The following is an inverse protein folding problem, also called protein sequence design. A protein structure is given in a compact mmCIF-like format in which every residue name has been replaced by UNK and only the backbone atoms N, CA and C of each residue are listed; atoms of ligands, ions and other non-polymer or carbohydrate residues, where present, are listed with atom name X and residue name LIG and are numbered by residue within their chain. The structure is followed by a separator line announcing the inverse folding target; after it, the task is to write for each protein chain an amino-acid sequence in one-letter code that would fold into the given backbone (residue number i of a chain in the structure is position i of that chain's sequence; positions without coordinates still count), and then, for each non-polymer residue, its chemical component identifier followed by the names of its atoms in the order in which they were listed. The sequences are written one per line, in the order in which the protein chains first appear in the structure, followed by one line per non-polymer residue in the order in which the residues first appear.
data_IF_687273425655
#
_entry.id   IF_687273425655
#
_cell.length_a   1.000
_cell.length_b   1.000
_cell.length_c   1.000
_cell.angle_alpha   90.00
_cell.angle_beta   90.00
_cell.angle_gamma   90.00
#
_symmetry.space_group_name_H-M   'P 1'
#
loop_
_entity.id
_entity.type
_entity.pdbx_description
1 polymer ?
#
# COMPACT_ATOMS: atom_id res chain seq x y z
N UNK A 1 -37.54 -67.26 28.85
CA UNK A 1 -37.64 -68.41 29.26
C UNK A 1 -37.32 -68.13 30.86
N UNK A 2 -37.62 -68.46 31.90
CA UNK A 2 -36.54 -68.53 33.76
C UNK A 2 -35.81 -69.11 33.30
N UNK A 3 -34.42 -69.02 32.88
CA UNK A 3 -33.39 -70.56 33.47
C UNK A 3 -33.02 -70.62 34.54
N UNK A 4 -32.78 -72.08 34.90
CA UNK A 4 -32.94 -73.01 36.05
C UNK A 4 -31.65 -72.90 36.70
N UNK A 5 -31.45 -72.70 38.26
CA UNK A 5 -30.87 -72.57 39.06
C UNK A 5 -30.94 -73.89 39.85
N UNK A 6 -30.10 -74.92 39.78
CA UNK A 6 -30.13 -76.29 40.98
C UNK A 6 -29.53 -75.60 42.15
N UNK A 7 -28.63 -74.82 42.34
CA UNK A 7 -27.77 -74.90 43.55
C UNK A 7 -28.84 -74.47 44.53
N UNK A 8 -29.69 -75.32 45.12
CA UNK A 8 -30.62 -74.70 46.42
C UNK A 8 -30.29 -74.20 47.66
N UNK A 9 -31.18 -72.72 48.58
CA UNK A 9 -30.69 -72.58 49.71
C UNK A 9 -31.19 -73.29 50.68
N UNK A 10 -30.49 -74.18 51.36
CA UNK A 10 -31.02 -75.07 52.25
C UNK A 10 -31.82 -74.51 53.85
N UNK A 11 -32.88 -74.89 54.53
CA UNK A 11 -33.46 -74.98 55.64
C UNK A 11 -33.38 -73.14 55.46
N UNK A 12 -34.20 -72.64 54.83
CA UNK A 12 -34.74 -71.19 54.75
C UNK A 12 -35.89 -70.85 55.42
N UNK A 13 -37.00 -71.76 55.88
CA UNK A 13 -38.10 -71.84 56.20
C UNK A 13 -38.34 -70.95 57.55
N UNK A 14 -39.28 -70.08 57.97
CA UNK A 14 -39.61 -69.09 58.90
C UNK A 14 -39.36 -69.78 60.20
N UNK A 15 -39.73 -71.61 60.45
CA UNK A 15 -39.60 -72.06 61.76
C UNK A 15 -38.05 -73.20 61.46
N UNK A 16 -36.92 -72.60 60.66
CA UNK A 16 -36.02 -73.61 60.10
C UNK A 16 -35.39 -74.42 61.83
N UNK A 17 -35.03 -75.53 61.25
CA UNK A 17 -34.44 -76.30 62.96
C UNK A 17 -32.63 -75.66 62.81
N UNK A 18 -32.59 -74.15 62.84
CA UNK A 18 -31.48 -74.34 63.05
C UNK A 18 -31.18 -73.23 64.91
N UNK A 19 -29.66 -72.97 64.95
CA UNK A 19 -29.26 -72.12 65.89
C UNK A 19 -29.56 -70.29 65.61
N UNK A 20 -29.15 -69.39 66.41
CA UNK A 20 -30.23 -67.99 66.28
C UNK A 20 -28.61 -67.52 65.79
N UNK A 21 -28.64 -66.51 65.17
CA UNK A 21 -27.14 -65.77 64.51
C UNK A 21 -26.38 -65.70 65.57
N UNK A 22 -27.29 -64.93 67.08
CA UNK A 22 -25.59 -64.74 68.26
C UNK A 22 -25.49 -66.00 68.57
N UNK A 23 -26.26 -67.05 68.93
CA UNK A 23 -25.98 -68.54 69.38
C UNK A 23 -24.71 -68.94 68.41
N UNK A 24 -24.85 -69.24 66.84
CA UNK A 24 -23.57 -69.51 66.11
C UNK A 24 -22.43 -68.14 66.02
N UNK A 25 -22.12 -67.31 66.21
CA UNK A 25 -21.19 -66.71 66.72
C UNK A 25 -20.57 -66.97 67.90
N UNK A 26 -21.35 -66.83 68.66
CA UNK A 26 -20.68 -67.73 70.07
C UNK A 26 -20.32 -69.03 70.16
N UNK A 27 -20.49 -69.60 69.41
CA UNK A 27 -19.73 -71.29 69.57
C UNK A 27 -18.66 -71.16 68.84
N UNK A 28 -17.79 -71.69 69.36
CA UNK A 28 -16.41 -71.67 69.31
C UNK A 28 -16.55 -73.33 68.17
N UNK A 29 -16.55 -73.52 67.60
CA UNK A 29 -17.02 -74.26 66.36
C UNK A 29 -16.96 -73.63 65.05
N UNK A 30 -16.98 -71.84 65.33
CA UNK A 30 -17.27 -70.69 63.81
C UNK A 30 -15.99 -71.02 63.34
N UNK A 31 -14.90 -71.08 64.86
CA UNK A 31 -13.73 -70.60 64.80
C UNK A 31 -12.57 -71.61 64.09
N UNK A 32 -12.69 -73.20 64.88
CA UNK A 32 -12.02 -74.36 65.00
C UNK A 32 -12.67 -75.27 64.18
N UNK A 33 -13.76 -75.31 63.50
CA UNK A 33 -14.32 -76.36 63.36
C UNK A 33 -15.18 -76.80 64.51
N UNK A 34 -15.70 -78.26 63.57
CA UNK A 34 -16.52 -79.37 64.59
C UNK A 34 -15.35 -80.22 65.40
N UNK A 35 -15.54 -80.53 66.76
CA UNK A 35 -14.38 -81.71 67.29
C UNK A 35 -14.45 -82.85 67.06
N UNK A 36 -13.40 -83.52 66.53
CA UNK A 36 -13.67 -85.08 66.28
C UNK A 36 -14.59 -85.75 67.03
N UNK A 37 -14.70 -85.68 68.31
CA UNK A 37 -14.99 -86.38 69.69
C UNK A 37 -16.27 -85.70 70.18
N UNK A 38 -16.65 -84.56 69.81
CA UNK A 38 -18.10 -84.28 70.67
C UNK A 38 -19.25 -84.03 69.33
N UNK A 39 -20.36 -84.44 69.89
CA UNK A 39 -22.09 -84.46 69.40
C UNK A 39 -22.21 -82.80 69.23
N UNK A 40 -22.15 -83.18 67.94
CA UNK A 40 -22.52 -81.93 66.98
C UNK A 40 -24.06 -81.89 67.12
N UNK A 41 -24.91 -80.46 67.41
CA UNK A 41 -26.10 -80.70 67.32
C UNK A 41 -26.82 -80.04 65.66
N UNK A 42 -27.72 -81.30 65.57
CA UNK A 42 -28.24 -80.86 64.23
C UNK A 42 -28.86 -79.11 63.77
N UNK A 43 -29.04 -78.54 64.79
CA UNK A 43 -29.13 -76.93 64.91
C UNK A 43 -28.08 -76.27 63.99
N UNK A 44 -26.88 -76.34 65.25
CA UNK A 44 -25.33 -75.80 64.54
C UNK A 44 -25.27 -76.53 63.34
N UNK A 45 -25.27 -77.66 62.83
CA UNK A 45 -25.10 -78.10 61.18
C UNK A 45 -25.81 -77.85 60.49
N UNK A 46 -27.30 -77.48 60.32
CA UNK A 46 -27.89 -76.65 59.91
C UNK A 46 -27.90 -75.44 59.11
N UNK A 47 -27.02 -74.40 60.63
CA UNK A 47 -26.40 -72.87 60.73
C UNK A 47 -25.75 -73.07 59.75
N UNK A 48 -24.38 -73.73 59.82
CA UNK A 48 -23.72 -73.88 58.77
C UNK A 48 -23.86 -74.10 57.21
N UNK A 49 -24.93 -75.17 57.09
CA UNK A 49 -25.03 -75.79 55.78
C UNK A 49 -25.98 -74.46 55.10
N UNK A 50 -27.05 -73.93 55.65
CA UNK A 50 -28.03 -72.73 55.20
C UNK A 50 -27.05 -71.30 54.89
N UNK A 51 -26.26 -71.41 55.75
CA UNK A 51 -25.12 -70.34 55.58
C UNK A 51 -24.32 -70.07 54.05
N UNK A 52 -23.91 -71.02 53.68
CA UNK A 52 -22.84 -71.64 52.96
C UNK A 52 -24.30 -71.85 51.43
N UNK A 53 -24.99 -72.56 51.43
CA UNK A 53 -25.92 -73.23 50.52
C UNK A 53 -26.65 -71.47 49.97
N UNK A 54 -27.14 -71.10 51.03
CA UNK A 54 -27.68 -69.50 50.79
C UNK A 54 -27.13 -68.73 49.72
N UNK A 55 -25.61 -68.42 49.95
CA UNK A 55 -24.85 -67.58 49.37
C UNK A 55 -24.44 -68.27 47.99
N UNK A 56 -24.51 -69.47 47.76
CA UNK A 56 -24.24 -70.49 46.84
C UNK A 56 -25.23 -69.96 45.84
N UNK A 57 -26.58 -70.54 46.31
CA UNK A 57 -28.14 -70.37 45.69
C UNK A 57 -28.64 -68.84 45.33
N UNK A 58 -28.18 -67.89 45.65
CA UNK A 58 -27.25 -66.49 45.31
C UNK A 58 -26.64 -66.34 44.25
N UNK A 59 -25.55 -66.89 43.96
CA UNK A 59 -24.34 -66.47 43.06
C UNK A 59 -25.05 -67.33 41.96
N UNK A 60 -25.24 -68.67 42.00
CA UNK A 60 -26.06 -69.23 40.94
C UNK A 60 -27.18 -68.74 40.23
N UNK A 61 -27.80 -68.26 40.95
CA UNK A 61 -29.43 -67.50 40.44
C UNK A 61 -28.65 -66.24 39.58
N UNK A 62 -27.76 -65.53 40.02
CA UNK A 62 -26.85 -64.26 39.61
C UNK A 62 -26.38 -64.64 38.06
N UNK A 63 -25.82 -66.15 38.31
CA UNK A 63 -25.57 -66.40 36.97
C UNK A 63 -26.32 -66.55 35.92
N UNK A 64 -27.65 -67.61 36.48
CA UNK A 64 -28.76 -68.14 35.79
C UNK A 64 -29.04 -66.97 35.05
N UNK A 65 -29.63 -65.47 35.67
CA UNK A 65 -30.18 -64.34 35.26
C UNK A 65 -29.43 -63.73 34.27
N UNK A 66 -28.40 -63.24 34.73
CA UNK A 66 -27.68 -62.88 33.44
C UNK A 66 -26.33 -63.63 32.48
N UNK A 67 -26.24 -64.87 32.81
CA UNK A 67 -26.08 -65.89 31.75
C UNK A 67 -26.82 -66.49 30.61
N UNK A 68 -28.17 -66.17 31.30
CA UNK A 68 -29.79 -66.88 30.53
C UNK A 68 -29.55 -68.31 30.15
N UNK A 69 -28.72 -69.10 30.63
CA UNK A 69 -28.43 -70.03 30.85
C UNK A 69 -28.95 -71.03 31.84
N UNK A 70 -29.15 -72.28 31.92
CA UNK A 70 -29.51 -73.09 33.31
C UNK A 70 -27.75 -73.53 33.98
N UNK A 71 -27.90 -73.52 35.09
CA UNK A 71 -27.23 -73.78 36.59
C UNK A 71 -27.17 -74.96 36.46
N UNK A 72 -26.76 -76.01 36.35
CA UNK A 72 -26.62 -77.32 36.64
C UNK A 72 -25.65 -77.78 37.98
N UNK A 73 -26.34 -78.64 38.44
CA UNK A 73 -25.44 -78.81 40.02
C UNK A 73 -24.80 -80.33 39.45
N UNK A 74 -23.76 -80.70 38.53
CA UNK A 74 -23.21 -82.08 37.60
C UNK A 74 -21.63 -81.87 38.16
N UNK A 75 -21.32 -81.15 39.06
CA UNK A 75 -20.07 -81.03 39.17
C UNK A 75 -18.96 -80.31 37.97
N UNK A 76 -19.65 -79.48 37.01
CA UNK A 76 -18.82 -79.20 35.83
C UNK A 76 -18.56 -77.95 35.73
N UNK A 77 -16.74 -77.51 37.02
CA UNK A 77 -16.65 -76.20 37.58
C UNK A 77 -16.42 -75.36 36.57
N UNK A 78 -15.64 -76.02 35.18
CA UNK A 78 -15.35 -74.96 33.69
C UNK A 78 -16.26 -74.47 33.47
N UNK A 79 -17.46 -75.18 33.23
CA UNK A 79 -19.07 -74.61 33.03
C UNK A 79 -19.66 -73.18 33.85
N UNK A 80 -19.65 -73.84 34.75
CA UNK A 80 -19.78 -72.89 36.22
C UNK A 80 -19.15 -71.64 36.33
N UNK A 81 -17.34 -71.22 35.95
CA UNK A 81 -16.92 -70.36 35.95
C UNK A 81 -16.76 -69.57 34.54
N UNK A 82 -17.09 -70.08 33.61
CA UNK A 82 -17.03 -69.37 32.45
C UNK A 82 -18.89 -69.17 32.21
N UNK A 83 -19.90 -69.59 32.76
CA UNK A 83 -20.89 -68.83 33.33
C UNK A 83 -20.88 -67.71 34.11
N UNK A 84 -20.57 -67.74 35.34
CA UNK A 84 -19.80 -66.77 36.27
C UNK A 84 -19.32 -65.24 35.39
N UNK A 85 -17.92 -65.89 34.68
CA UNK A 85 -17.67 -64.57 33.82
C UNK A 85 -18.12 -63.82 32.76
N UNK A 86 -19.57 -64.50 32.00
CA UNK A 86 -20.58 -63.79 30.96
C UNK A 86 -21.45 -63.59 31.51
N UNK A 87 -22.09 -63.97 32.45
CA UNK A 87 -23.07 -63.47 33.73
C UNK A 87 -22.42 -61.86 34.09
N UNK A 88 -21.13 -61.67 34.78
CA UNK A 88 -20.76 -60.70 34.68
C UNK A 88 -20.60 -59.55 34.04
N UNK A 89 -19.93 -59.90 32.77
CA UNK A 89 -19.59 -58.76 31.58
C UNK A 89 -21.03 -58.34 30.89
N UNK A 90 -22.61 -59.36 30.91
CA UNK A 90 -23.35 -58.81 30.73
C UNK A 90 -24.26 -58.00 31.78
N UNK A 91 -23.95 -57.99 32.73
CA UNK A 91 -24.11 -57.52 34.10
C UNK A 91 -23.54 -55.94 33.83
N UNK A 92 -22.18 -55.90 33.62
CA UNK A 92 -21.45 -54.55 33.71
C UNK A 92 -22.19 -54.09 32.41
N UNK A 93 -21.80 -54.67 30.91
CA UNK A 93 -22.47 -53.82 30.27
C UNK A 93 -23.95 -53.57 29.94
N UNK A 94 -24.93 -53.71 30.32
CA UNK A 94 -25.94 -53.60 30.76
C UNK A 94 -25.92 -51.75 31.51
N UNK A 95 -25.15 -51.99 33.06
CA UNK A 95 -25.30 -51.18 33.84
C UNK A 95 -24.16 -49.91 33.13
N UNK A 96 -23.44 -50.51 32.56
CA UNK A 96 -22.26 -49.44 31.85
C UNK A 96 -22.00 -49.47 30.57
N UNK A 97 -23.05 -48.97 29.79
CA UNK A 97 -23.06 -49.22 28.56
C UNK A 97 -21.88 -48.87 27.36
N UNK A 98 -21.97 -48.57 26.29
CA UNK A 98 -21.18 -47.13 25.42
C UNK A 98 -21.64 -46.49 25.35
N UNK A 99 -21.16 -45.09 25.36
CA UNK A 99 -22.06 -43.58 25.16
C UNK A 99 -22.31 -43.83 23.92
N UNK A 100 -24.00 -42.82 23.69
CA UNK A 100 -24.68 -42.79 22.55
C UNK A 100 -25.37 -41.33 23.04
N UNK A 101 -25.44 -40.61 21.83
CA UNK A 101 -26.37 -39.58 21.62
C UNK A 101 -27.18 -39.16 22.69
N UNK A 102 -28.03 -40.53 23.46
CA UNK A 102 -28.97 -40.35 24.19
C UNK A 102 -28.47 -41.14 25.33
N UNK A 103 -27.72 -42.02 26.09
CA UNK A 103 -27.28 -42.73 26.71
C UNK A 103 -25.78 -42.71 27.50
N UNK A 104 -25.89 -42.43 28.76
CA UNK A 104 -24.09 -42.14 29.45
C UNK A 104 -23.96 -43.57 28.95
N UNK A 105 -22.39 -43.85 28.98
CA UNK A 105 -21.59 -44.80 28.60
C UNK A 105 -20.22 -44.71 28.85
N UNK A 106 -19.44 -45.47 28.54
CA UNK A 106 -17.67 -45.06 28.30
C UNK A 106 -17.48 -44.94 27.13
N UNK A 107 -16.67 -43.64 26.64
CA UNK A 107 -16.35 -43.66 25.55
C UNK A 107 -14.76 -44.07 25.35
N UNK A 108 -14.21 -43.85 24.45
CA UNK A 108 -12.58 -44.12 24.16
C UNK A 108 -12.30 -42.81 23.53
N UNK A 109 -11.20 -42.06 24.16
CA UNK A 109 -10.56 -40.35 23.62
C UNK A 109 -9.95 -40.75 22.80
N UNK A 110 -9.83 -39.74 22.25
CA UNK A 110 -8.77 -39.17 20.51
C UNK A 110 -8.17 -38.10 20.98
N UNK A 111 -6.51 -37.81 20.34
CA UNK A 111 -6.04 -36.74 20.18
C UNK A 111 -5.39 -36.44 18.92
N UNK A 112 -6.71 -37.09 17.49
CA UNK A 112 -6.39 -36.98 16.56
C UNK A 112 -7.72 -35.90 15.76
N UNK A 113 -7.65 -35.18 15.20
CA UNK A 113 -9.06 -34.79 14.29
C UNK A 113 -9.31 -36.20 13.88
N UNK A 114 -10.72 -35.74 13.11
CA UNK A 114 -11.28 -36.89 12.31
C UNK A 114 -13.00 -36.60 12.21
N UNK A 115 -13.88 -37.93 11.83
CA UNK A 115 -15.04 -38.10 11.36
C UNK A 115 -15.71 -39.20 12.23
N UNK A 116 -15.01 -39.59 13.44
CA UNK A 116 -15.52 -40.31 14.34
C UNK A 116 -17.28 -39.87 14.91
N UNK A 117 -17.92 -41.21 14.95
CA UNK A 117 -18.87 -40.71 15.80
C UNK A 117 -18.35 -41.29 17.17
N UNK A 118 -18.30 -42.34 17.33
CA UNK A 118 -17.37 -43.31 18.86
C UNK A 118 -16.34 -42.69 19.87
N UNK A 119 -15.62 -42.05 19.26
CA UNK A 119 -14.74 -41.10 19.88
C UNK A 119 -15.14 -39.88 20.40
N UNK A 120 -14.32 -39.82 22.26
CA UNK A 120 -14.34 -38.61 22.26
C UNK A 120 -13.00 -37.38 22.10
N UNK A 121 -13.13 -36.73 22.51
CA UNK A 121 -11.81 -35.30 21.62
C UNK A 121 -11.53 -35.19 23.04
N UNK A 122 -9.92 -35.22 23.35
CA UNK A 122 -9.45 -34.63 24.45
C UNK A 122 -9.03 -33.64 25.05
N UNK A 123 -9.17 -32.71 25.88
CA UNK A 123 -9.04 -31.34 26.59
C UNK A 123 -7.83 -30.95 25.45
N UNK A 124 -7.10 -31.45 25.54
CA UNK A 124 -5.51 -31.38 25.09
C UNK A 124 -5.79 -30.79 23.23
N UNK A 125 -6.57 -31.58 22.81
CA UNK A 125 -7.05 -31.77 21.42
C UNK A 125 -7.92 -30.57 21.09
N UNK A 126 -8.87 -30.37 22.10
CA UNK A 126 -9.70 -28.88 21.41
C UNK A 126 -8.99 -27.72 21.79
N UNK A 127 -8.15 -27.72 22.96
CA UNK A 127 -6.79 -26.49 23.28
C UNK A 127 -6.46 -26.36 22.11
N UNK A 128 -5.42 -27.30 21.41
CA UNK A 128 -5.13 -26.93 19.94
C UNK A 128 -5.23 -26.91 18.86
N UNK A 129 -6.16 -27.17 18.71
CA UNK A 129 -7.58 -26.59 17.83
C UNK A 129 -7.77 -25.52 18.08
N UNK A 130 -8.18 -24.86 18.95
CA UNK A 130 -8.42 -23.28 19.06
C UNK A 130 -7.91 -22.73 19.22
N UNK A 131 -6.02 -22.83 19.74
CA UNK A 131 -5.14 -22.21 19.66
C UNK A 131 -4.47 -22.09 18.00
N UNK A 132 -4.99 -22.99 17.24
CA UNK A 132 -4.90 -22.73 16.02
C UNK A 132 -5.80 -21.67 15.46
N UNK A 133 -6.81 -21.56 15.72
CA UNK A 133 -7.43 -20.83 15.18
C UNK A 133 -7.47 -19.15 15.84
N UNK A 134 -7.17 -19.48 17.03
CA UNK A 134 -6.72 -18.07 17.63
C UNK A 134 -5.47 -17.10 16.94
N UNK A 135 -4.89 -17.82 16.57
CA UNK A 135 -3.22 -17.81 15.55
C UNK A 135 -4.00 -17.63 13.89
N UNK A 136 -4.87 -17.04 13.78
CA UNK A 136 -5.52 -16.68 12.22
C UNK A 136 -5.93 -14.87 12.68
N UNK A 137 -6.18 -14.35 11.46
CA UNK A 137 -6.40 -12.64 11.28
C UNK A 137 -8.16 -13.14 11.46
N UNK A 138 -8.33 -12.53 12.54
CA UNK A 138 -9.82 -12.21 13.26
C UNK A 138 -10.55 -11.03 12.06
N UNK A 139 -11.99 -11.41 11.63
CA UNK A 139 -12.46 -10.21 10.69
C UNK A 139 -13.34 -9.36 11.29
N UNK A 140 -13.19 -9.06 12.81
CA UNK A 140 -13.81 -7.94 12.93
C UNK A 140 -12.97 -6.77 13.40
N UNK A 141 -11.32 -7.40 13.60
CA UNK A 141 -10.11 -6.61 13.45
C UNK A 141 -9.63 -5.77 12.33
N UNK A 142 -10.63 -6.55 11.03
CA UNK A 142 -10.19 -5.85 9.98
C UNK A 142 -8.12 -5.82 9.90
N UNK A 143 -7.80 -6.50 9.84
CA UNK A 143 -6.08 -6.38 9.07
C UNK A 143 -5.71 -5.90 10.64
N UNK A 144 -6.13 -4.98 11.82
CA UNK A 144 -5.43 -4.73 13.23
C UNK A 144 -4.31 -5.61 13.69
N UNK A 145 -4.61 -6.82 13.59
CA UNK A 145 -4.06 -8.03 14.65
C UNK A 145 -3.18 -8.31 13.39
N UNK A 146 -3.01 -7.81 12.40
CA UNK A 146 -1.85 -8.14 11.98
C UNK A 146 -0.61 -7.89 12.10
N UNK A 147 0.38 -9.16 12.66
CA UNK A 147 1.78 -8.73 13.36
C UNK A 147 2.97 -7.88 12.67
N UNK A 148 3.20 -8.00 11.23
CA UNK A 148 3.76 -7.25 10.66
C UNK A 148 3.08 -7.04 9.14
N UNK A 149 2.85 -5.79 9.15
CA UNK A 149 1.97 -4.89 8.48
C UNK A 149 3.41 -4.66 7.40
N UNK A 150 4.41 -4.27 7.04
CA UNK A 150 5.03 -4.21 6.26
C UNK A 150 5.08 -5.72 5.43
N UNK A 151 5.53 -6.32 6.07
CA UNK A 151 5.85 -7.87 5.39
C UNK A 151 4.59 -7.79 4.45
N UNK A 152 3.35 -7.85 4.73
CA UNK A 152 1.86 -8.27 4.77
C UNK A 152 1.77 -7.00 3.06
N UNK A 153 2.20 -6.25 3.11
CA UNK A 153 1.90 -5.38 1.90
C UNK A 153 3.14 -5.67 0.72
N UNK A 154 4.34 -6.41 1.67
CA UNK A 154 5.04 -6.44 0.46
C UNK A 154 4.53 -8.39 -0.01
N UNK A 155 4.69 -8.83 0.43
CA UNK A 155 3.63 -10.09 0.42
C UNK A 155 2.41 -9.79 -1.21
N UNK A 156 1.59 -8.77 -0.95
CA UNK A 156 0.59 -8.46 -1.92
C UNK A 156 1.19 -7.39 -2.71
N UNK A 157 2.41 -7.27 -3.24
CA UNK A 157 3.17 -6.26 -3.91
C UNK A 157 2.66 -5.32 -4.43
N UNK A 158 1.74 -4.57 -3.26
CA UNK A 158 0.88 -3.56 -3.23
C UNK A 158 1.52 -2.36 -3.18
N UNK A 159 3.15 -2.12 -3.35
CA UNK A 159 3.68 -0.55 -3.61
C UNK A 159 4.10 -0.33 -5.09
N UNK A 160 3.44 0.53 -5.57
CA UNK A 160 4.29 0.85 -6.87
C UNK A 160 4.34 2.32 -6.82
N UNK A 161 4.19 2.86 -5.61
CA UNK A 161 4.54 4.35 -5.41
C UNK A 161 4.38 4.69 -3.99
N UNK A 162 5.30 4.94 -3.00
CA UNK A 162 5.01 5.81 -1.37
C UNK A 162 3.94 7.26 -1.41
N UNK A 163 3.45 7.56 -0.94
CA UNK A 163 2.71 8.66 -0.95
C UNK A 163 3.24 9.20 0.48
N UNK A 164 3.76 9.07 0.99
CA UNK A 164 4.61 9.36 2.36
C UNK A 164 5.09 10.41 1.71
N UNK A 165 5.19 12.01 1.57
CA UNK A 165 6.30 12.84 0.95
C UNK A 165 7.65 12.30 1.88
N UNK A 166 8.42 12.51 1.32
CA UNK A 166 10.02 12.84 2.27
C UNK A 166 10.71 14.32 1.78
N UNK A 167 10.94 15.54 2.56
CA UNK A 167 11.18 16.42 2.98
C UNK A 167 13.12 16.60 2.83
N UNK A 168 13.17 16.69 1.27
CA UNK A 168 14.52 17.21 0.99
C UNK A 168 15.22 18.33 1.31
N UNK A 169 16.08 18.43 1.70
CA UNK A 169 17.19 20.03 1.84
C UNK A 169 17.74 20.05 3.27
N UNK A 170 18.62 20.96 3.19
CA UNK A 170 19.97 20.85 4.40
C UNK A 170 18.96 22.15 5.20
N UNK A 171 17.78 22.30 5.92
CA UNK A 171 17.10 22.64 6.94
C UNK A 171 16.46 21.69 8.00
N UNK A 172 16.00 22.53 8.94
CA UNK A 172 15.41 21.73 9.83
C UNK A 172 14.29 21.12 9.88
N UNK A 173 13.38 21.52 8.56
CA UNK A 173 12.24 20.74 8.24
C UNK A 173 12.39 19.33 7.30
N UNK A 174 13.35 19.87 6.42
CA UNK A 174 14.06 18.32 6.03
C UNK A 174 14.39 17.07 6.85
N UNK A 175 13.83 16.02 6.12
CA UNK A 175 14.17 14.28 6.71
C UNK A 175 15.39 14.01 6.16
N UNK A 176 15.80 14.37 4.99
CA UNK A 176 17.09 13.70 4.31
C UNK A 176 17.95 15.16 3.95
N UNK A 177 19.03 15.27 3.42
CA UNK A 177 19.78 16.53 3.12
C UNK A 177 20.10 16.36 1.30
N UNK A 178 20.13 14.66 0.73
CA UNK A 178 20.45 14.84 -0.26
C UNK A 178 19.19 13.84 -1.22
N UNK A 179 19.35 14.82 -2.40
CA UNK A 179 18.23 14.16 -3.64
C UNK A 179 18.53 12.63 -3.71
N UNK A 180 19.78 12.25 -3.71
CA UNK A 180 20.18 10.69 -4.41
C UNK A 180 19.89 9.80 -3.43
N UNK A 181 19.41 10.22 -1.95
CA UNK A 181 18.85 8.88 -0.83
C UNK A 181 17.45 9.33 -0.73
N UNK A 182 16.76 9.82 -1.83
CA UNK A 182 15.07 9.58 -1.59
C UNK A 182 14.75 8.81 -2.02
N UNK A 183 13.93 7.92 -1.45
CA UNK A 183 13.53 6.29 -0.87
C UNK A 183 12.98 5.89 -2.67
N UNK A 184 13.03 4.64 -3.59
CA UNK A 184 12.47 4.60 -4.73
C UNK A 184 11.02 4.76 -4.25
N UNK A 185 10.34 4.51 -5.27
CA UNK A 185 9.11 4.44 -5.95
C UNK A 185 8.50 5.68 -4.96
N UNK A 186 8.40 6.84 -4.62
CA UNK A 186 8.35 7.55 -3.49
C UNK A 186 8.12 9.01 -4.41
N UNK A 187 6.94 9.96 -3.71
CA UNK A 187 7.10 11.59 -3.95
C UNK A 187 7.97 11.80 -2.86
N UNK A 188 8.23 13.09 -3.05
CA UNK A 188 8.80 13.97 -2.06
C UNK A 188 8.98 15.57 -2.49
N UNK A 189 9.03 16.52 -1.52
CA UNK A 189 9.40 17.84 -1.56
C UNK A 189 10.59 18.23 -1.14
N UNK A 190 11.20 18.79 -2.05
CA UNK A 190 12.42 19.52 -2.41
C UNK A 190 13.18 21.12 -2.12
N UNK A 191 14.37 21.14 -1.37
CA UNK A 191 14.42 22.77 -1.29
C UNK A 191 15.51 22.60 -2.23
N UNK A 192 16.00 23.85 -2.55
CA UNK A 192 17.38 24.20 -3.40
C UNK A 192 18.82 24.14 -2.80
N UNK A 193 18.69 24.15 -1.27
CA UNK A 193 20.13 23.94 -0.46
C UNK A 193 20.03 22.48 -0.62
N UNK A 194 19.74 21.61 -1.38
CA UNK A 194 19.56 20.13 -0.72
C UNK A 194 20.41 19.78 -1.36
N UNK A 195 21.46 18.43 -1.26
CA UNK A 195 22.66 18.06 -2.13
C UNK A 195 22.05 17.18 -2.93
N UNK A 196 23.26 17.39 -4.12
CA UNK A 196 22.79 16.81 -5.59
C UNK A 196 21.34 17.06 -6.33
N UNK A 197 20.45 18.03 -5.92
CA UNK A 197 19.66 18.53 -6.35
C UNK A 197 19.54 19.47 -7.30
N UNK A 198 18.03 20.17 -8.10
CA UNK A 198 17.93 21.07 -9.07
C UNK A 198 18.30 21.82 -9.04
N UNK A 199 18.53 22.38 -7.76
CA UNK A 199 18.79 24.55 -7.20
C UNK A 199 17.25 25.15 -7.10
N UNK A 200 16.51 24.22 -7.21
CA UNK A 200 14.94 24.90 -6.95
C UNK A 200 13.88 24.51 -5.78
N UNK A 201 13.21 24.70 -5.17
CA UNK A 201 12.33 24.32 -4.69
C UNK A 201 10.86 23.65 -5.29
N UNK A 202 10.33 22.62 -4.80
CA UNK A 202 9.16 21.95 -5.02
C UNK A 202 8.92 20.56 -4.87
N UNK A 203 7.76 19.98 -5.89
CA UNK A 203 7.29 18.69 -5.26
C UNK A 203 8.06 18.02 -6.32
N UNK A 204 8.57 16.48 -6.12
CA UNK A 204 8.97 14.99 -7.03
C UNK A 204 8.59 14.12 -6.79
N UNK A 205 8.88 12.96 -7.85
CA UNK A 205 8.57 12.19 -7.82
C UNK A 205 9.97 11.06 -8.11
N UNK A 206 9.53 10.07 -7.34
CA UNK A 206 11.62 9.22 -8.33
C UNK A 206 10.25 8.24 -8.29
N UNK A 207 11.18 7.57 -9.53
CA UNK A 207 10.52 5.71 -10.01
C UNK A 207 11.54 4.69 -10.15
N UNK A 208 11.32 4.14 -9.84
CA UNK A 208 12.61 2.44 -10.22
C UNK A 208 12.11 1.31 -11.00
N UNK A 209 12.94 1.56 -11.99
CA UNK A 209 12.71 0.51 -13.19
C UNK A 209 12.42 -0.86 -12.39
N UNK A 210 12.79 -1.57 -11.55
CA UNK A 210 12.26 -2.75 -10.71
C UNK A 210 12.72 -3.76 -9.60
N UNK A 211 12.21 -4.72 -10.04
CA UNK A 211 13.21 -5.62 -9.69
C UNK A 211 13.94 -6.80 -10.35
N UNK A 212 15.28 -7.95 -9.82
CA UNK A 212 16.00 -8.16 -10.96
C UNK A 212 17.10 -7.47 -11.44
N UNK A 213 16.91 -7.90 -12.99
CA UNK A 213 18.32 -7.34 -14.19
C UNK A 213 18.00 -5.86 -13.89
N UNK A 214 16.94 -5.14 -14.08
CA UNK A 214 16.59 -3.86 -14.18
C UNK A 214 17.32 -3.15 -12.52
N UNK A 215 17.47 -3.72 -11.55
CA UNK A 215 17.16 -2.85 -10.29
C UNK A 215 18.72 -2.08 -10.77
N UNK A 216 18.39 -0.53 -10.53
CA UNK A 216 19.08 0.77 -10.92
C UNK A 216 19.05 1.38 -12.04
N UNK A 217 18.23 0.84 -12.29
CA UNK A 217 17.73 2.63 -13.90
C UNK A 217 16.46 3.23 -13.43
N UNK A 218 16.70 4.60 -13.27
CA UNK A 218 16.01 5.25 -12.05
C UNK A 218 15.67 6.39 -13.13
N UNK A 219 14.67 6.95 -12.64
CA UNK A 219 13.65 8.38 -13.42
C UNK A 219 13.65 9.08 -11.85
N UNK A 220 14.21 10.32 -12.07
CA UNK A 220 13.48 11.24 -10.80
C UNK A 220 12.91 12.71 -11.82
N UNK A 221 11.83 13.17 -11.17
CA UNK A 221 10.93 14.08 -11.89
C UNK A 221 11.17 15.07 -10.70
N UNK A 222 11.32 16.29 -10.76
CA UNK A 222 11.23 17.56 -10.25
C UNK A 222 10.74 19.03 -10.78
N UNK A 223 9.18 19.34 -10.22
CA UNK A 223 8.64 20.75 -10.62
C UNK A 223 8.92 21.90 -9.99
N UNK A 224 9.23 23.02 -10.23
CA UNK A 224 9.53 24.80 -9.63
C UNK A 224 8.31 25.10 -9.40
N UNK A 225 8.39 25.44 -7.75
CA UNK A 225 6.78 26.16 -7.59
C UNK A 225 6.80 27.43 -7.79
N UNK A 226 7.68 28.32 -7.37
CA UNK A 226 8.45 29.64 -7.76
C UNK A 226 9.81 29.94 -8.59
N UNK A 227 9.75 30.47 -9.07
CA UNK A 227 9.18 31.49 -9.57
C UNK A 227 8.46 31.11 -11.03
N UNK A 228 8.54 30.27 -11.39
CA UNK A 228 7.89 29.41 -12.85
C UNK A 228 7.68 28.32 -12.53
N UNK A 229 6.94 27.49 -13.50
CA UNK A 229 6.66 26.36 -13.05
C UNK A 229 7.32 25.62 -14.18
N UNK A 230 8.82 25.33 -13.81
CA UNK A 230 9.97 24.69 -14.43
C UNK A 230 9.66 23.21 -14.05
N UNK A 231 10.56 22.39 -14.98
CA UNK A 231 10.07 20.84 -15.14
C UNK A 231 11.75 20.20 -14.96
N UNK A 232 12.12 19.78 -14.56
CA UNK A 232 13.57 19.37 -14.18
C UNK A 232 13.53 17.53 -14.07
N UNK A 233 14.40 16.90 -14.67
CA UNK A 233 14.64 15.45 -14.57
C UNK A 233 15.62 15.17 -14.56
N UNK A 234 15.63 13.39 -14.10
CA UNK A 234 17.15 13.28 -14.12
C UNK A 234 17.31 11.62 -14.38
N UNK A 235 18.34 10.71 -14.98
CA UNK A 235 18.08 9.30 -14.56
C UNK A 235 19.47 8.93 -13.76
N UNK A 236 19.09 7.79 -13.79
CA UNK A 236 20.02 6.65 -13.13
C UNK A 236 20.72 5.78 -13.58
N UNK A 237 21.64 5.17 -13.95
CA UNK A 237 22.32 4.50 -14.55
C UNK A 237 22.72 3.13 -13.65
N UNK A 238 21.94 2.00 -13.79
CA UNK A 238 22.49 1.25 -12.98
C UNK A 238 23.68 -0.11 -13.67
N UNK A 239 23.85 0.26 -14.29
CA UNK A 239 25.38 -0.76 -15.05
C UNK A 239 26.35 -0.50 -14.16
N UNK A 240 27.08 -1.58 -14.10
CA UNK A 240 27.75 -1.92 -12.71
C UNK A 240 28.93 -1.31 -12.85
N UNK A 241 29.24 -0.57 -14.14
CA UNK A 241 30.59 0.18 -14.26
C UNK A 241 29.96 1.86 -13.94
N UNK A 242 28.75 2.08 -14.19
CA UNK A 242 28.60 3.77 -14.15
C UNK A 242 27.93 3.99 -13.16
N UNK A 243 26.71 3.01 -12.41
CA UNK A 243 26.31 3.30 -11.07
C UNK A 243 26.22 4.77 -10.34
N UNK A 244 25.86 5.52 -11.40
CA UNK A 244 25.08 6.79 -11.06
C UNK A 244 23.95 7.85 -11.27
N UNK A 245 24.20 8.73 -10.88
CA UNK A 245 22.78 10.00 -11.25
C UNK A 245 23.34 10.35 -12.37
N UNK A 246 22.77 10.94 -13.65
CA UNK A 246 23.15 11.67 -14.45
C UNK A 246 22.75 13.15 -13.99
N UNK A 247 23.53 14.12 -14.51
CA UNK A 247 23.00 16.06 -14.19
C UNK A 247 21.47 15.99 -14.11
N UNK A 248 21.13 16.90 -13.52
CA UNK A 248 19.87 17.40 -13.61
C UNK A 248 19.49 18.24 -15.13
N UNK A 249 18.55 17.92 -15.67
CA UNK A 249 18.56 18.38 -16.97
C UNK A 249 17.18 19.26 -16.89
N UNK A 250 16.78 20.21 -17.27
CA UNK A 250 15.82 21.49 -17.12
C UNK A 250 15.22 21.29 -18.50
N UNK A 251 13.58 21.14 -18.94
CA UNK A 251 13.03 20.73 -19.89
C UNK A 251 12.70 22.08 -20.52
N UNK A 252 13.14 22.35 -21.60
CA UNK A 252 12.69 23.75 -22.18
C UNK A 252 11.02 23.84 -22.56
N UNK A 253 10.25 24.80 -21.92
CA UNK A 253 8.61 24.65 -22.38
C UNK A 253 8.68 25.89 -23.09
N UNK A 254 7.59 26.71 -23.55
CA UNK A 254 6.87 27.97 -24.05
C UNK A 254 6.77 28.98 -23.10
N UNK A 255 7.34 28.53 -21.89
CA UNK A 255 7.61 29.83 -20.60
C UNK A 255 8.82 29.79 -20.53
N UNK A 256 9.82 29.40 -20.89
CA UNK A 256 11.42 29.70 -20.84
C UNK A 256 12.05 29.91 -22.36
N UNK A 257 11.81 28.65 -23.08
CA UNK A 257 11.91 28.91 -24.65
C UNK A 257 10.98 29.74 -25.36
N UNK A 258 11.45 30.78 -26.72
CA UNK A 258 10.37 30.75 -27.86
C UNK A 258 11.10 30.38 -28.90
N UNK A 259 10.67 29.85 -30.37
CA UNK A 259 11.21 29.86 -31.46
C UNK A 259 11.42 30.79 -32.00
N UNK A 260 12.52 31.15 -32.94
CA UNK A 260 13.21 32.31 -33.80
C UNK A 260 12.75 32.03 -34.86
N UNK A 261 12.48 32.95 -35.83
CA UNK A 261 11.97 32.91 -37.08
C UNK A 261 12.32 32.01 -37.87
N UNK A 262 12.87 31.35 -37.81
CA UNK A 262 13.69 29.98 -38.66
C UNK A 262 13.06 29.05 -37.75
N UNK A 263 12.48 28.91 -36.34
CA UNK A 263 11.84 27.72 -35.98
C UNK A 263 13.00 27.27 -34.78
N UNK A 264 14.07 27.75 -34.14
CA UNK A 264 15.16 27.48 -33.80
C UNK A 264 14.36 27.89 -32.37
N UNK A 265 14.83 27.15 -30.94
CA UNK A 265 14.32 27.03 -29.90
C UNK A 265 15.63 28.60 -29.26
N UNK A 266 15.15 29.53 -28.99
CA UNK A 266 16.19 30.62 -27.90
C UNK A 266 15.57 30.72 -26.31
N UNK A 267 16.45 31.19 -25.43
CA UNK A 267 16.17 31.45 -24.00
C UNK A 267 14.98 32.81 -24.35
N UNK A 268 13.96 32.39 -23.32
CA UNK A 268 12.94 33.48 -23.52
C UNK A 268 13.50 34.79 -22.75
N UNK A 269 13.06 36.19 -23.59
CA UNK A 269 13.63 37.43 -23.53
C UNK A 269 12.37 38.01 -22.90
N UNK A 270 13.07 39.15 -22.01
CA UNK A 270 12.05 40.26 -21.92
C UNK A 270 11.71 40.85 -23.27
N UNK A 271 10.97 40.66 -23.84
CA UNK A 271 10.64 41.39 -25.35
C UNK A 271 9.19 42.12 -25.70
N UNK A 272 8.91 42.92 -26.53
CA UNK A 272 8.02 43.70 -26.52
C UNK A 272 7.92 44.14 -28.14
N UNK A 273 7.05 43.36 -28.71
CA UNK A 273 6.76 43.41 -30.13
C UNK A 273 5.76 44.91 -30.54
N UNK A 274 6.04 45.67 -31.64
CA UNK A 274 5.54 46.83 -31.73
C UNK A 274 4.78 46.76 -33.01
N UNK A 275 3.50 47.26 -33.18
CA UNK A 275 2.66 47.15 -34.41
C UNK A 275 2.46 48.70 -34.83
N UNK A 276 2.54 48.85 -36.32
CA UNK A 276 2.44 50.24 -36.59
C UNK A 276 1.08 51.43 -36.33
N UNK A 277 -0.14 50.27 -35.18
CA UNK A 277 -0.81 51.37 -34.95
C UNK A 277 -0.79 51.65 -33.61
N UNK A 278 0.38 51.36 -32.56
CA UNK A 278 0.95 51.20 -31.74
C UNK A 278 0.32 50.02 -30.64
N UNK A 279 -0.65 49.03 -31.45
CA UNK A 279 -0.59 47.55 -30.53
C UNK A 279 0.71 47.38 -30.51
N UNK A 280 0.69 46.30 -29.17
CA UNK A 280 1.89 45.21 -28.81
C UNK A 280 2.14 43.74 -28.49
N UNK A 281 2.25 43.48 -28.39
CA UNK A 281 2.65 41.96 -27.59
C UNK A 281 3.88 41.80 -27.17
N UNK A 282 3.79 41.10 -25.62
CA UNK A 282 4.43 40.67 -24.83
C UNK A 282 5.27 39.58 -24.41
N UNK A 283 6.24 38.94 -24.66
CA UNK A 283 6.99 37.95 -23.91
C UNK A 283 6.31 37.74 -22.21
N UNK A 284 6.20 36.55 -21.48
CA UNK A 284 6.01 36.22 -20.42
C UNK A 284 7.21 37.33 -19.21
N UNK A 285 7.92 36.96 -20.12
CA UNK A 285 9.29 38.18 -19.56
C UNK A 285 8.97 39.24 -19.31
N UNK A 286 8.26 40.26 -20.57
CA UNK A 286 8.07 41.33 -20.43
C UNK A 286 6.79 41.94 -19.47
N UNK A 287 6.27 40.82 -18.52
CA UNK A 287 4.78 41.02 -17.91
C UNK A 287 4.76 42.62 -17.43
N UNK A 288 3.89 43.42 -17.30
CA UNK A 288 3.55 44.77 -16.50
C UNK A 288 4.46 45.76 -17.45
N UNK A 289 4.89 45.75 -18.94
CA UNK A 289 5.21 46.56 -19.72
C UNK A 289 3.91 46.66 -20.49
N UNK A 290 4.07 48.76 -21.00
CA UNK A 290 2.88 49.35 -22.07
C UNK A 290 3.85 49.69 -22.75
N UNK A 291 3.02 49.72 -24.26
CA UNK A 291 3.69 50.46 -25.03
C UNK A 291 2.59 51.38 -25.50
N UNK A 292 2.59 52.48 -25.82
CA UNK A 292 1.91 54.13 -26.16
C UNK A 292 2.38 54.00 -27.61
N UNK A 293 1.28 54.47 -29.15
CA UNK A 293 1.77 55.49 -29.87
C UNK A 293 1.74 56.76 -29.22
N UNK A 294 2.41 57.82 -29.61
CA UNK A 294 2.28 58.86 -28.83
C UNK A 294 2.05 59.63 -30.15
N UNK A 295 2.54 60.00 -31.44
CA UNK A 295 2.75 60.50 -32.78
C UNK A 295 2.73 59.39 -33.92
N UNK A 296 2.55 60.01 -35.16
CA UNK A 296 3.59 59.28 -35.95
C UNK A 296 4.85 59.12 -35.87
N UNK A 297 5.10 57.87 -36.12
CA UNK A 297 6.57 57.19 -36.02
C UNK A 297 7.29 57.33 -34.83
N UNK A 298 6.39 57.40 -33.27
CA UNK A 298 6.79 57.44 -32.01
C UNK A 298 6.14 56.46 -31.44
N UNK A 299 6.69 55.80 -30.54
CA UNK A 299 6.43 54.72 -29.65
C UNK A 299 6.94 54.40 -28.55
N UNK A 300 6.13 55.01 -27.17
CA UNK A 300 7.02 54.73 -25.66
C UNK A 300 6.57 53.86 -25.65
N UNK A 301 7.77 52.99 -24.52
CA UNK A 301 7.18 51.60 -23.77
C UNK A 301 7.86 51.67 -22.68
N UNK A 302 7.03 51.65 -21.99
CA UNK A 302 7.15 52.59 -20.21
C UNK A 302 6.90 50.78 -19.22
N UNK A 303 7.38 51.03 -18.25
CA UNK A 303 7.66 49.49 -16.97
C UNK A 303 8.87 49.10 -17.05
N UNK A 304 10.03 49.33 -17.77
CA UNK A 304 10.94 48.96 -18.27
C UNK A 304 12.57 49.43 -17.31
N UNK A 305 13.29 49.68 -17.44
CA UNK A 305 14.38 50.15 -16.88
C UNK A 305 15.67 50.20 -17.94
N UNK A 306 15.00 50.72 -19.11
CA UNK A 306 15.56 50.45 -20.19
C UNK A 306 15.89 49.31 -21.28
N UNK A 307 17.28 49.81 -21.66
CA UNK A 307 17.31 48.38 -22.96
C UNK A 307 17.94 47.14 -22.03
N UNK A 308 18.02 45.88 -22.22
CA UNK A 308 18.68 44.84 -21.97
C UNK A 308 19.77 45.08 -21.77
N UNK A 309 20.68 44.94 -20.83
CA UNK A 309 21.89 44.98 -20.24
C UNK A 309 23.27 44.06 -20.72
N UNK A 310 22.93 42.58 -20.83
CA UNK A 310 23.04 41.56 -21.07
C UNK A 310 23.81 40.87 -22.29
N UNK A 311 23.76 42.00 -23.16
CA UNK A 311 24.14 41.62 -24.52
C UNK A 311 24.65 40.43 -25.61
N UNK A 312 23.35 40.08 -25.23
CA UNK A 312 22.68 38.18 -25.93
C UNK A 312 22.22 38.25 -27.16
N UNK A 313 22.10 39.40 -27.22
CA UNK A 313 21.26 40.41 -29.14
C UNK A 313 22.02 41.16 -29.44
N UNK A 314 23.07 40.34 -29.83
CA UNK A 314 24.44 41.08 -30.59
C UNK A 314 24.95 42.85 -29.88
N UNK A 315 25.63 43.50 -31.11
CA UNK A 315 26.08 44.80 -30.72
C UNK A 315 25.55 45.40 -30.48
N UNK A 316 23.81 45.73 -30.91
CA UNK A 316 22.76 47.05 -30.98
C UNK A 316 22.31 46.69 -29.94
N UNK A 317 22.48 46.47 -29.22
CA UNK A 317 21.55 46.57 -27.87
C UNK A 317 19.44 45.93 -28.31
N UNK A 318 19.57 45.22 -28.67
CA UNK A 318 18.51 44.25 -28.57
C UNK A 318 17.44 44.72 -29.28
N UNK A 319 17.06 45.77 -30.37
CA UNK A 319 16.30 45.70 -31.15
C UNK A 319 16.31 45.13 -32.31
N UNK A 320 15.32 45.10 -32.91
CA UNK A 320 15.02 44.24 -34.43
C UNK A 320 14.34 45.50 -35.48
N UNK A 321 14.70 45.63 -36.03
CA UNK A 321 13.92 46.88 -37.04
C UNK A 321 13.82 45.81 -37.96
N UNK A 322 12.72 45.82 -38.77
CA UNK A 322 11.97 45.24 -39.79
C UNK A 322 13.17 45.10 -41.01
N UNK A 323 13.06 44.42 -41.94
CA UNK A 323 13.83 44.46 -43.28
C UNK A 323 13.12 43.72 -44.18
N UNK A 324 13.65 44.09 -45.29
CA UNK A 324 12.90 43.06 -46.46
C UNK A 324 13.77 41.95 -46.58
N UNK A 325 13.32 40.91 -47.77
CA UNK A 325 13.94 39.74 -47.93
C UNK A 325 15.10 39.67 -48.41
N UNK A 326 16.05 40.98 -48.73
CA UNK A 326 17.24 41.16 -49.09
C UNK A 326 17.84 41.41 -47.91
N UNK A 327 17.33 41.39 -47.00
CA UNK A 327 18.05 42.09 -45.73
C UNK A 327 18.37 43.82 -45.31
N UNK A 328 17.84 44.51 -46.45
CA UNK A 328 17.62 45.35 -46.25
C UNK A 328 16.68 46.17 -45.27
N UNK A 329 17.08 47.28 -44.24
CA UNK A 329 16.13 47.97 -43.48
C UNK A 329 15.11 48.67 -44.24
N UNK A 330 13.82 48.00 -43.33
CA UNK A 330 12.30 49.27 -44.10
C UNK A 330 12.58 50.98 -43.60
N UNK A 331 13.32 51.03 -42.71
CA UNK A 331 13.37 52.44 -41.58
C UNK A 331 14.23 52.35 -40.68
N UNK A 332 14.87 53.58 -40.23
CA UNK A 332 15.62 53.98 -39.57
C UNK A 332 14.64 54.05 -37.84
N UNK A 333 16.06 53.74 -36.77
CA UNK A 333 15.43 53.72 -35.63
C UNK A 333 16.12 54.59 -34.68
N UNK A 334 15.50 55.34 -34.28
CA UNK A 334 16.24 56.32 -33.18
C UNK A 334 15.61 56.10 -31.94
N UNK A 335 16.66 55.76 -30.74
CA UNK A 335 16.49 54.82 -29.92
C UNK A 335 16.84 55.95 -28.54
N UNK A 336 15.83 56.48 -27.80
CA UNK A 336 15.99 57.37 -26.24
C UNK A 336 15.44 56.64 -25.29
N UNK A 337 16.61 56.29 -24.51
CA UNK A 337 16.17 56.08 -22.79
C UNK A 337 15.64 57.56 -22.30
N UNK A 338 14.67 57.61 -21.11
CA UNK A 338 14.38 58.30 -20.24
C UNK A 338 14.95 57.65 -18.78
N UNK A 339 16.46 58.59 -18.31
CA UNK A 339 17.20 58.41 -17.16
C UNK A 339 16.58 58.50 -15.85
N UNK A 340 15.19 59.12 -15.68
CA UNK A 340 14.58 59.04 -14.56
C UNK A 340 14.16 57.84 -14.22
N UNK A 341 13.19 57.53 -15.51
CA UNK A 341 11.54 56.77 -15.85
C UNK A 341 12.28 55.16 -15.85
N UNK A 342 13.37 55.60 -17.09
CA UNK A 342 13.60 53.72 -17.35
C UNK A 342 12.98 53.64 -19.14
N UNK A 343 11.99 54.34 -18.99
CA UNK A 343 11.53 54.29 -20.21
C UNK A 343 12.15 54.25 -21.82
N UNK A 344 11.33 53.58 -22.71
CA UNK A 344 11.91 53.56 -23.98
C UNK A 344 11.31 54.57 -24.93
N UNK A 345 11.83 55.47 -25.88
CA UNK A 345 11.25 56.06 -27.10
C UNK A 345 11.74 55.82 -28.44
N UNK A 346 11.05 55.08 -28.93
CA UNK A 346 11.69 54.53 -30.77
C UNK A 346 10.82 55.51 -31.41
N UNK A 347 11.37 55.87 -32.40
CA UNK A 347 11.32 57.08 -33.29
C UNK A 347 11.81 55.97 -34.64
N UNK A 348 11.01 56.17 -35.60
CA UNK A 348 10.95 55.41 -36.89
C UNK A 348 11.07 56.62 -37.88
N UNK A 349 12.05 56.47 -38.91
CA UNK A 349 12.12 57.30 -39.71
C UNK A 349 12.36 56.28 -41.44
N UNK A 350 11.52 57.00 -42.55
CA UNK A 350 11.88 55.66 -43.87
C UNK A 350 13.04 56.10 -44.05
N UNK A 351 13.41 55.00 -44.67
CA UNK A 351 14.94 54.56 -44.73
C UNK A 351 14.52 54.38 -46.20
N UNK A 352 15.55 55.19 -47.22
CA UNK A 352 15.32 54.86 -48.81
C UNK A 352 16.89 54.13 -48.87
N UNK A 353 16.81 52.85 -49.67
CA UNK A 353 18.05 52.62 -50.04
C UNK A 353 18.57 52.71 -51.29
N UNK A 354 18.97 53.99 -51.56
CA UNK A 354 19.11 53.88 -52.98
C UNK A 354 19.82 53.35 -53.85
N UNK A 355 21.16 52.74 -53.28
CA UNK A 355 22.16 51.82 -53.64
C UNK A 355 21.63 50.59 -53.71
N UNK A 356 20.54 50.41 -53.50
CA UNK A 356 19.91 49.20 -53.82
C UNK A 356 19.51 48.90 -55.45
N UNK A 357 18.85 48.00 -56.07
CA UNK A 357 18.19 47.91 -57.22
C UNK A 357 16.69 48.29 -57.03
N UNK A 358 16.48 48.95 -58.00
CA UNK A 358 15.15 50.15 -58.14
C UNK A 358 13.68 49.46 -57.10
N UNK A 359 13.78 47.95 -57.51
CA UNK A 359 12.56 47.16 -56.72
C UNK A 359 12.97 46.76 -55.18
N UNK A 360 14.29 46.76 -54.67
CA UNK A 360 14.58 46.70 -53.56
C UNK A 360 14.97 47.84 -52.54
N UNK A 361 14.91 49.41 -53.68
CA UNK A 361 14.95 50.78 -53.28
C UNK A 361 14.02 50.83 -51.71
N UNK A 362 12.70 50.10 -51.42
CA UNK A 362 12.02 51.02 -50.50
C UNK A 362 11.09 52.29 -50.54
N UNK A 363 10.98 52.30 -51.87
CA UNK A 363 10.22 54.08 -52.26
C UNK A 363 8.44 53.67 -51.75
N UNK A 364 8.76 54.05 -50.53
CA UNK A 364 7.50 53.92 -49.70
C UNK A 364 6.22 54.86 -49.75
N UNK A 365 5.28 54.57 -50.14
CA UNK A 365 3.99 55.62 -50.56
C UNK A 365 3.75 56.10 -49.23
N UNK A 366 3.38 57.47 -48.90
CA UNK A 366 3.52 58.28 -47.70
C UNK A 366 1.50 58.43 -47.77
N UNK A 367 0.87 58.78 -49.36
CA UNK A 367 -0.35 58.93 -49.11
C UNK A 367 -0.68 59.29 -50.64
N UNK A 368 -2.12 58.84 -50.97
CA UNK A 368 -2.18 59.79 -52.79
C UNK A 368 -3.41 60.73 -51.90
N UNK A 369 -2.85 62.15 -52.75
CA UNK A 369 -4.29 63.11 -52.56
C UNK A 369 -5.23 62.80 -53.38
N UNK A 370 -6.10 63.55 -53.41
CA UNK A 370 -7.37 63.61 -54.02
C UNK A 370 -7.36 63.47 -55.74
N UNK A 371 -6.40 64.23 -56.69
CA UNK A 371 -5.86 63.93 -57.80
C UNK A 371 -5.51 62.74 -58.12
N UNK A 372 -4.87 62.01 -56.93
CA UNK A 372 -4.79 60.65 -57.63
C UNK A 372 -3.21 60.37 -56.95
N UNK A 373 -2.39 61.88 -57.07
CA UNK A 373 -0.98 61.83 -57.39
C UNK A 373 -0.35 61.17 -55.87
N UNK A 374 0.92 60.38 -56.15
CA UNK A 374 1.32 59.93 -54.99
C UNK A 374 2.40 59.90 -54.58
N UNK A 375 1.89 60.47 -53.43
CA UNK A 375 3.44 61.41 -52.24
C UNK A 375 4.21 60.46 -51.77
N UNK A 376 5.56 60.20 -51.96
CA UNK A 376 6.80 59.40 -51.20
C UNK A 376 7.13 60.13 -50.05
N UNK A 377 7.41 59.18 -49.14
CA UNK A 377 8.23 59.53 -48.04
C UNK A 377 9.59 59.97 -48.27
N UNK A 378 10.07 61.49 -48.15
CA UNK A 378 11.22 61.12 -48.31
C UNK A 378 12.24 60.50 -47.42
N UNK A 379 13.87 59.98 -47.83
CA UNK A 379 14.75 59.48 -46.55
C UNK A 379 15.38 60.37 -45.30
N UNK A 380 14.56 59.70 -44.15
CA UNK A 380 14.87 60.15 -43.05
C UNK A 380 13.68 61.24 -42.65
N UNK A 381 12.40 60.90 -43.41
CA UNK A 381 11.48 61.64 -43.03
C UNK A 381 10.33 60.75 -41.88
N UNK A 382 10.00 61.41 -40.75
CA UNK A 382 9.67 60.48 -39.83
C UNK A 382 7.85 59.53 -40.71
N UNK A 383 7.89 58.47 -39.87
CA UNK A 383 6.50 57.80 -40.37
C UNK A 383 6.68 56.34 -39.04
N UNK A 384 5.25 56.18 -39.54
CA UNK A 384 4.86 54.46 -38.74
C UNK A 384 5.92 53.28 -39.25
N UNK A 385 6.25 52.28 -38.53
CA UNK A 385 6.00 51.44 -38.72
C UNK A 385 5.78 50.26 -40.17
N UNK A 386 6.53 49.91 -41.20
CA UNK A 386 5.76 49.69 -42.28
C UNK A 386 4.63 48.49 -41.88
N UNK A 387 3.07 48.70 -42.80
CA UNK A 387 2.42 47.44 -42.28
C UNK A 387 2.83 46.19 -42.77
N UNK A 388 2.03 45.57 -41.94
CA UNK A 388 2.39 44.27 -41.80
C UNK A 388 4.10 43.67 -41.54
N UNK A 389 4.58 44.90 -40.16
CA UNK A 389 5.59 44.52 -40.14
C UNK A 389 5.49 44.70 -38.40
N UNK A 390 6.84 44.06 -37.45
CA UNK A 390 7.12 44.74 -36.46
C UNK A 390 8.14 45.19 -35.73
N UNK A 391 8.83 46.14 -34.50
CA UNK A 391 9.72 46.25 -34.40
C UNK A 391 9.78 45.72 -33.33
N UNK A 392 10.51 44.65 -32.77
CA UNK A 392 10.79 43.70 -31.29
C UNK A 392 12.13 44.37 -30.97
N UNK A 393 11.61 44.78 -29.21
CA UNK A 393 12.37 45.60 -28.60
C UNK A 393 12.69 44.96 -27.07
N UNK A 394 14.28 44.34 -27.03
CA UNK A 394 13.97 43.91 -25.90
C UNK A 394 14.53 44.59 -24.82
N UNK A 395 13.88 44.87 -23.22
CA UNK A 395 13.63 46.00 -22.43
C UNK A 395 14.12 44.99 -21.11
N UNK A 396 15.02 45.67 -20.20
CA UNK A 396 15.47 45.55 -19.25
C UNK A 396 14.14 45.34 -18.30
N UNK A 397 13.68 44.82 -17.11
CA UNK A 397 12.58 44.81 -16.11
C UNK A 397 13.14 45.47 -15.10
N UNK A 398 12.81 46.47 -13.65
CA UNK A 398 13.06 46.73 -12.57
C UNK A 398 13.43 45.48 -12.07
N UNK A 399 14.43 45.70 -10.79
CA UNK A 399 14.71 44.34 -10.02
C UNK A 399 13.52 44.20 -9.19
N UNK A 400 12.92 43.04 -9.42
CA UNK A 400 11.81 43.13 -8.19
C UNK A 400 12.29 43.11 -6.54
N UNK A 401 11.29 43.36 -5.55
CA UNK A 401 12.01 43.62 -4.34
C UNK A 401 12.18 42.37 -4.02
#
# INVERSE_FOLDING_TARGET
MSSKNDFKAFSIGNNANIVSQEGYEESRSLKIGFPPDDNITVHLLNKVLRQSSTISSVVANFIATYSGDDVLDNGDIAKLAAQLNGALEQKIATEVPNASLTQKGVTQLTDKTGNSNTLAVTQKLVSDVNDNANNRLAKGQNGADIPDKKAFVENLALEVISTKPVIVGNNTASTIDNFDNIPQNSTYFGYPVGLNGPGVHGPGMRFSGGYGTFKGYELMIHSSYLPKSELYYRTHNGDGNINKWNPWYKVWSTSNAKPDTNGNLKVSSPVVDIHPDGTYQLTCEAEGVTVKRIETGKYRISGCNGFAKDGEWGIHGGTIVPADSNGLNLIWVCELVDSASGDITIECYHRQNRDAPIFAQNKRVKSINDDGEVVYYNDGELCDIPDGRVINVRVQLPEKP
#
